data_IF_843006902902
#
_entry.id   IF_843006902902
#
_cell.length_a   1.000
_cell.length_b   1.000
_cell.length_c   1.000
_cell.angle_alpha   90.00
_cell.angle_beta   90.00
_cell.angle_gamma   90.00
#
_symmetry.space_group_name_H-M   'P 1'
#
loop_
_entity.id
_entity.type
_entity.pdbx_description
1 polymer ?
#
# COMPACT_ATOMS: atom_id res chain seq x y z
N UNK A 1 11.08 -6.52 7.54
CA UNK A 1 10.13 -6.56 7.54
C UNK A 1 9.78 -8.18 7.35
N UNK A 2 10.51 -9.24 6.47
CA UNK A 2 10.42 -10.92 6.37
C UNK A 2 10.74 -11.61 7.65
N UNK A 3 11.74 -11.35 8.09
CA UNK A 3 12.30 -11.64 9.59
C UNK A 3 11.22 -11.46 10.74
N UNK A 4 10.50 -10.27 10.72
CA UNK A 4 9.30 -9.29 11.89
C UNK A 4 8.22 -10.24 11.45
N UNK A 5 7.93 -10.97 10.05
CA UNK A 5 7.10 -11.32 10.28
C UNK A 5 7.10 -12.88 10.57
N UNK A 6 8.05 -13.44 10.56
CA UNK A 6 8.85 -14.81 10.99
C UNK A 6 8.54 -14.84 12.30
N UNK A 7 8.95 -13.45 13.18
CA UNK A 7 8.68 -13.20 13.93
C UNK A 7 6.99 -13.55 15.34
N UNK A 8 6.24 -13.54 14.06
CA UNK A 8 4.43 -13.41 14.33
C UNK A 8 4.50 -11.83 14.66
N UNK A 9 4.86 -11.17 14.32
CA UNK A 9 4.14 -9.50 13.88
C UNK A 9 2.85 -9.61 13.42
N UNK A 10 2.57 -8.82 13.56
CA UNK A 10 0.79 -8.16 13.40
C UNK A 10 0.96 -8.24 11.46
N UNK A 11 0.41 -8.63 11.17
CA UNK A 11 0.51 -8.68 9.31
C UNK A 11 -0.24 -6.98 9.10
N UNK A 12 -1.21 -6.50 9.82
CA UNK A 12 -1.54 -5.14 9.71
C UNK A 12 -0.53 -4.14 9.89
N UNK A 13 0.01 -4.36 11.37
CA UNK A 13 1.35 -3.66 11.67
C UNK A 13 1.90 -3.70 10.83
N UNK A 14 2.56 -4.18 10.45
CA UNK A 14 4.25 -4.73 9.13
C UNK A 14 3.18 -3.57 7.75
N UNK A 15 2.54 -4.19 7.21
CA UNK A 15 1.97 -3.28 6.25
C UNK A 15 1.63 -1.68 6.64
N UNK A 16 0.85 -1.46 7.36
CA UNK A 16 0.41 0.04 7.93
C UNK A 16 1.82 1.02 8.76
N UNK A 17 2.98 0.14 9.09
CA UNK A 17 4.22 0.64 9.58
C UNK A 17 4.99 1.13 7.68
N UNK A 18 5.15 0.21 6.87
CA UNK A 18 5.24 -0.26 5.72
C UNK A 18 4.75 1.76 5.02
N UNK A 19 3.77 1.57 4.77
CA UNK A 19 3.11 2.48 3.76
C UNK A 19 2.97 3.87 4.99
N UNK A 20 3.19 4.05 6.19
CA UNK A 20 3.64 5.00 6.84
C UNK A 20 4.80 5.58 6.36
N UNK A 21 5.95 4.72 6.59
CA UNK A 21 7.45 5.11 6.21
C UNK A 21 7.44 5.59 4.42
N UNK A 22 6.56 5.40 3.48
CA UNK A 22 6.37 5.66 2.21
C UNK A 22 5.61 6.93 2.47
N UNK A 23 4.50 7.47 2.64
CA UNK A 23 3.96 8.60 3.62
C UNK A 23 5.25 9.59 3.81
N UNK A 24 5.86 9.38 5.01
CA UNK A 24 6.77 10.68 5.44
C UNK A 24 7.59 10.31 4.51
N UNK A 25 8.55 9.69 3.63
CA UNK A 25 9.03 9.69 2.80
C UNK A 25 8.70 10.76 1.84
N UNK A 26 7.61 10.40 1.08
CA UNK A 26 7.11 11.81 0.41
C UNK A 26 7.02 13.07 0.26
N UNK A 27 6.96 13.17 1.76
CA UNK A 27 7.22 14.70 2.31
C UNK A 27 9.03 15.28 1.67
N UNK A 28 9.55 14.40 1.96
CA UNK A 28 10.67 14.88 1.17
C UNK A 28 11.35 14.43 -0.27
N UNK A 29 10.11 13.63 -0.63
CA UNK A 29 10.82 12.98 -1.91
C UNK A 29 10.75 14.38 -3.10
N UNK A 30 11.37 14.75 -4.03
CA UNK A 30 11.69 15.86 -5.12
C UNK A 30 12.28 15.74 -6.24
N UNK A 31 12.54 14.17 -6.37
CA UNK A 31 13.27 13.85 -7.56
C UNK A 31 12.50 12.48 -8.19
N UNK A 32 12.90 12.37 -9.37
CA UNK A 32 12.45 11.05 -10.26
C UNK A 32 12.85 9.88 -9.59
N UNK A 33 14.25 9.90 -8.91
CA UNK A 33 14.87 9.05 -8.25
C UNK A 33 13.90 8.55 -6.92
N UNK A 34 13.44 9.19 -6.18
CA UNK A 34 12.84 9.42 -5.48
C UNK A 34 11.51 8.45 -4.87
N UNK A 35 11.00 9.19 -6.77
CA UNK A 35 9.44 8.39 -6.90
C UNK A 35 9.86 7.08 -7.52
N UNK A 36 10.71 6.46 -7.75
CA UNK A 36 11.61 5.17 -8.38
C UNK A 36 11.66 4.60 -7.38
N UNK A 37 11.93 4.95 -6.12
CA UNK A 37 12.24 4.30 -4.82
C UNK A 37 10.67 4.68 -4.15
N UNK A 38 9.79 4.74 -3.87
CA UNK A 38 9.07 4.54 -3.60
C UNK A 38 8.21 3.62 -4.69
N UNK A 39 8.11 3.50 -5.11
CA UNK A 39 7.59 2.75 -6.33
C UNK A 39 8.22 1.45 -6.08
N UNK A 40 9.42 1.33 -5.89
CA UNK A 40 10.01 -0.29 -5.44
C UNK A 40 9.83 -0.47 -3.71
N UNK A 41 9.88 0.37 -3.26
CA UNK A 41 9.26 0.02 -2.08
C UNK A 41 7.77 -0.17 -2.10
N UNK A 42 6.97 0.37 -2.79
CA UNK A 42 5.64 -0.24 -2.93
C UNK A 42 4.93 -2.08 -3.15
N UNK A 43 6.20 -1.77 -4.67
CA UNK A 43 6.00 -3.30 -5.13
C UNK A 43 6.32 -4.80 -3.90
N UNK A 44 7.36 -4.24 -2.87
CA UNK A 44 8.01 -5.04 -1.85
C UNK A 44 6.61 -5.72 -0.76
N UNK A 45 6.58 -7.23 -1.28
CA UNK A 45 5.62 -8.42 -0.94
C UNK A 45 5.23 -8.12 0.57
N UNK A 46 3.99 -7.75 0.60
CA UNK A 46 3.07 -7.67 1.99
C UNK A 46 2.83 -8.79 2.47
N UNK A 47 2.65 -8.85 3.86
CA UNK A 47 2.45 -10.29 4.81
C UNK A 47 0.82 -10.89 3.66
N UNK A 48 -0.06 -10.04 3.91
CA UNK A 48 -1.01 -10.77 3.24
C UNK A 48 -1.23 -11.46 2.25
N UNK A 49 -0.08 -10.61 1.39
CA UNK A 49 -0.46 -12.07 -0.27
C UNK A 49 0.45 -13.24 0.08
N UNK A 50 1.21 -13.26 1.17
CA UNK A 50 2.14 -14.23 1.10
C UNK A 50 1.54 -15.45 2.08
N UNK A 51 0.19 -15.07 2.71
CA UNK A 51 -0.67 -15.89 3.44
C UNK A 51 -1.87 -15.99 2.57
N UNK A 52 -2.75 -15.40 1.65
CA UNK A 52 -3.95 -15.60 1.63
C UNK A 52 -3.56 -15.53 -0.20
N UNK A 53 -2.70 -14.79 -0.93
CA UNK A 53 -2.37 -14.89 -1.91
C UNK A 53 -1.86 -16.13 -2.21
N UNK A 54 -0.73 -17.08 -1.90
CA UNK A 54 -0.67 -18.20 -2.11
C UNK A 54 -1.37 -19.00 -2.06
N UNK A 55 -2.39 -19.31 -1.45
CA UNK A 55 -3.20 -19.93 -0.97
C UNK A 55 -4.57 -19.86 -2.12
N UNK A 56 -4.40 -18.80 -2.83
CA UNK A 56 -5.82 -18.65 -3.62
C UNK A 56 -6.91 -17.88 -2.89
N UNK A 57 -7.00 -17.59 -1.48
CA UNK A 57 -8.42 -16.68 -0.90
C UNK A 57 -7.75 -15.44 -0.44
N UNK A 58 -7.37 -15.15 -1.72
CA UNK A 58 -7.96 -13.33 -1.67
C UNK A 58 -9.10 -12.51 -0.98
N UNK A 59 -9.92 -13.37 -1.53
CA UNK A 59 -11.44 -13.47 -1.21
C UNK A 59 -11.60 -13.67 0.17
N UNK A 60 -10.78 -13.94 1.28
CA UNK A 60 -10.72 -13.99 2.86
C UNK A 60 -9.94 -12.87 3.37
N UNK A 61 -9.12 -12.04 2.00
CA UNK A 61 -8.52 -11.35 2.73
C UNK A 61 -8.47 -10.09 3.42
N UNK A 62 -8.35 -9.76 4.34
CA UNK A 62 -8.55 -8.25 5.58
C UNK A 62 -8.62 -7.45 4.90
N UNK A 63 -7.77 -7.12 3.88
CA UNK A 63 -7.47 -6.31 2.58
C UNK A 63 -8.32 -6.29 1.62
N UNK A 64 -9.14 -7.07 1.47
CA UNK A 64 -9.35 -7.31 0.28
C UNK A 64 -10.20 -5.96 -0.93
N UNK A 65 -10.88 -5.44 -0.06
CA UNK A 65 -11.39 -3.93 -0.80
C UNK A 65 -10.35 -2.89 -1.03
N UNK A 66 -9.13 -3.29 -0.69
CA UNK A 66 -8.22 -2.44 -1.65
C UNK A 66 -7.52 -2.67 -2.96
N UNK A 67 -7.83 -4.07 -2.76
CA UNK A 67 -7.05 -5.06 -4.11
C UNK A 67 -8.17 -5.41 -5.04
N UNK A 68 -8.81 -5.82 -4.59
CA UNK A 68 -10.75 -6.57 -5.54
C UNK A 68 -11.39 -5.34 -5.76
N UNK A 69 -11.65 -4.74 -7.28
CA UNK A 69 -12.80 -4.03 -6.98
C UNK A 69 -13.99 -4.05 -7.23
N UNK A 70 -14.54 -3.06 -6.72
CA UNK A 70 -15.86 -3.32 -6.34
C UNK A 70 -17.06 -2.41 -7.68
N UNK A 71 -18.10 -3.15 -7.77
CA UNK A 71 -18.83 -2.74 -9.04
C UNK A 71 -18.29 -1.75 -10.67
N UNK A 72 -17.60 -2.85 -10.87
CA UNK A 72 -16.53 -2.35 -12.36
C UNK A 72 -15.80 -1.48 -12.29
N UNK A 73 -15.34 -0.70 -11.05
CA UNK A 73 -13.96 0.47 -10.88
C UNK A 73 -12.72 -0.39 -10.33
N UNK A 74 -11.82 0.64 -11.46
CA UNK A 74 -10.34 0.00 -10.97
C UNK A 74 -10.26 0.00 -9.54
N UNK A 75 -9.62 -0.88 -8.49
CA UNK A 75 -9.08 -1.50 -7.39
C UNK A 75 -8.40 0.29 -6.79
N UNK A 76 -8.43 0.47 -5.88
CA UNK A 76 -7.62 1.62 -5.04
C UNK A 76 -6.12 1.11 -5.41
N UNK A 77 -5.86 -0.20 -5.25
CA UNK A 77 -4.15 -0.48 -5.25
C UNK A 77 -4.22 -0.43 -6.61
N UNK A 78 -4.68 -0.43 -7.83
CA UNK A 78 -4.61 -0.71 -9.21
C UNK A 78 -4.17 0.84 -9.67
N UNK A 79 -4.96 2.00 -8.98
CA UNK A 79 -5.31 3.27 -9.27
C UNK A 79 -3.66 3.77 -8.37
N UNK A 80 -3.45 3.40 -7.28
CA UNK A 80 -2.22 3.85 -6.64
C UNK A 80 -1.02 3.45 -7.71
N UNK A 81 -0.70 1.75 -7.93
CA UNK A 81 -0.03 1.50 -8.65
C UNK A 81 0.22 2.13 -10.38
N UNK A 82 -0.78 2.80 -10.46
CA UNK A 82 -0.61 3.77 -11.95
C UNK A 82 0.10 4.90 -11.59
N UNK A 83 -0.59 5.44 -10.61
CA UNK A 83 -0.16 7.26 -9.74
C UNK A 83 1.62 7.17 -9.89
N UNK A 84 1.76 6.14 -8.53
CA UNK A 84 3.20 5.89 -8.82
C UNK A 84 4.18 5.45 -9.89
N UNK A 85 3.85 4.71 -11.03
CA UNK A 85 4.61 4.61 -11.92
C UNK A 85 4.58 6.19 -12.77
N UNK A 86 2.94 6.91 -12.72
CA UNK A 86 3.21 8.25 -13.32
C UNK A 86 4.24 9.26 -12.87
N UNK A 87 4.43 9.30 -11.48
CA UNK A 87 5.67 10.02 -10.71
C UNK A 87 6.78 9.21 -10.97
N UNK A 88 6.90 7.90 -11.17
CA UNK A 88 8.37 7.41 -11.15
C UNK A 88 8.93 8.07 -12.85
N UNK A 89 7.88 7.90 -13.75
CA UNK A 89 8.58 8.54 -15.14
C UNK A 89 8.08 9.94 -15.07
N UNK A 90 7.70 10.67 -14.62
CA UNK A 90 7.88 12.36 -14.67
C UNK A 90 8.33 12.87 -13.78
N UNK A 91 8.67 12.27 -12.52
CA UNK A 91 9.08 13.26 -11.46
C UNK A 91 8.78 13.98 -11.07
N UNK A 92 9.31 15.28 -11.09
CA UNK A 92 9.25 16.98 -10.83
C UNK A 92 9.00 17.99 -11.55
N UNK A 93 8.00 17.38 -12.66
CA UNK A 93 6.92 17.60 -13.43
C UNK A 93 5.45 17.67 -13.43
N UNK A 94 5.44 16.86 -12.22
CA UNK A 94 4.33 16.41 -11.27
C UNK A 94 4.02 17.10 -9.76
N UNK A 95 3.26 17.57 -9.69
CA UNK A 95 2.77 18.47 -8.06
C UNK A 95 2.71 17.51 -7.68
N UNK A 96 3.35 17.65 -5.90
CA UNK A 96 3.67 16.44 -5.28
C UNK A 96 2.30 16.06 -4.42
N UNK A 97 1.48 17.03 -4.42
CA UNK A 97 0.18 16.85 -3.39
C UNK A 97 -0.91 15.89 -3.85
N UNK A 98 -0.90 15.49 -5.30
CA UNK A 98 -1.66 14.06 -5.80
C UNK A 98 -1.16 12.69 -4.99
N UNK A 99 0.11 12.51 -5.10
CA UNK A 99 0.58 11.26 -4.85
C UNK A 99 0.69 11.72 -3.02
N UNK A 100 0.88 12.92 -2.14
CA UNK A 100 1.32 12.17 -0.78
C UNK A 100 -0.61 12.29 -0.88
N UNK A 101 -1.58 12.83 -1.14
CA UNK A 101 -3.03 12.71 -0.73
C UNK A 101 -3.50 10.85 -1.03
N UNK A 102 -3.61 10.37 -1.61
CA UNK A 102 -3.65 9.21 -2.76
C UNK A 102 -2.92 8.25 -1.77
N UNK A 103 -1.33 8.58 -0.98
CA UNK A 103 -0.87 7.48 -0.15
C UNK A 103 -1.74 7.82 0.90
N UNK A 104 -1.56 8.48 1.70
CA UNK A 104 -2.54 8.91 3.17
C UNK A 104 -3.75 8.57 3.19
N UNK A 105 -4.53 8.53 2.00
CA UNK A 105 -5.91 7.38 1.75
C UNK A 105 -5.58 6.37 1.89
N UNK A 106 -4.54 5.79 1.61
CA UNK A 106 -4.84 3.94 1.24
C UNK A 106 -4.14 3.85 2.68
N UNK A 107 -3.22 4.72 3.52
CA UNK A 107 -2.74 4.18 4.90
C UNK A 107 -4.28 4.28 5.85
N UNK A 108 -5.11 5.35 5.78
CA UNK A 108 -6.54 5.61 6.16
C UNK A 108 -7.10 4.25 6.08
N UNK A 109 -7.16 3.34 4.47
CA UNK A 109 -7.72 2.58 4.37
C UNK A 109 -7.51 1.37 4.52
N UNK A 110 -5.57 0.96 4.93
CA UNK A 110 -5.42 0.38 6.12
C UNK A 110 -5.73 0.23 7.66
N UNK A 111 -5.63 1.28 8.10
CA UNK A 111 -6.28 1.17 9.30
C UNK A 111 -7.78 1.00 9.52
N UNK A 112 -8.38 1.67 8.82
CA UNK A 112 -10.16 0.87 8.92
C UNK A 112 -10.28 -0.62 8.59
N UNK A 113 -9.53 -1.40 7.53
CA UNK A 113 -9.22 -2.55 7.73
C UNK A 113 -8.84 -2.87 8.69
N UNK A 114 -7.79 -2.58 8.94
CA UNK A 114 -7.67 -3.10 10.87
C UNK A 114 -8.71 -2.80 12.07
N UNK A 115 -9.02 -1.90 11.64
CA UNK A 115 -10.25 -1.65 12.94
C UNK A 115 -11.34 -2.66 12.64
N UNK A 116 -11.62 -2.60 11.52
CA UNK A 116 -12.78 -3.77 11.46
C UNK A 116 -12.60 -5.28 11.21
N UNK A 117 -11.01 -5.62 11.39
CA UNK A 117 -10.61 -6.91 11.28
C UNK A 117 -11.03 -7.59 13.11
N UNK A 118 -10.13 -6.43 13.76
CA UNK A 118 -10.70 -6.27 15.22
C UNK A 118 -11.59 -6.31 15.52
N UNK A 119 -13.29 -6.14 15.31
CA UNK A 119 -14.25 -5.67 15.79
C UNK A 119 -15.03 -7.19 15.53
N UNK A 120 -14.34 -7.92 14.26
CA UNK A 120 -15.21 -9.15 14.16
C UNK A 120 -14.22 -10.54 14.68
N UNK A 121 -13.69 -10.48 15.61
CA UNK A 121 -12.62 -11.39 16.36
C UNK A 121 -13.02 -11.76 17.67
#
# INVERSE_FOLDING_TARGET
MMEKYQKGEDHFELVIEKWNRIRDFLHFAFSKEDFVNVLRAAYVVIPFCLEFGKRNQCFKCPIKRVCIPENDKESFWMALVRLLHAYALAGDFLPPEPIKRVVSEFVDTLKDCQSKFIRYR
#
